data_IF_721858649284
#
_entry.id   IF_721858649284
#
_cell.length_a   1.000
_cell.length_b   1.000
_cell.length_c   1.000
_cell.angle_alpha   90.00
_cell.angle_beta   90.00
_cell.angle_gamma   90.00
#
_symmetry.space_group_name_H-M   'P 1'
#
loop_
_entity.id
_entity.type
_entity.pdbx_description
1 polymer ?
#
# COMPACT_ATOMS: atom_id res chain seq x y z
N UNK A 1 39.65 1.31 -11.09
CA UNK A 1 38.13 1.43 -11.48
C UNK A 1 38.12 0.73 -12.94
N UNK A 2 37.33 0.00 -12.79
CA UNK A 2 36.57 -1.07 -14.23
C UNK A 2 35.44 -0.50 -14.27
N UNK A 3 35.34 0.48 -15.53
CA UNK A 3 33.78 0.48 -15.98
C UNK A 3 33.58 -0.53 -16.62
N UNK A 4 32.34 -0.81 -16.96
CA UNK A 4 31.85 -2.15 -17.39
C UNK A 4 31.34 -1.71 -19.14
N UNK A 5 32.25 -2.72 -19.58
CA UNK A 5 31.96 -2.45 -21.13
C UNK A 5 30.57 -2.75 -21.69
N UNK A 6 29.16 -3.10 -20.42
CA UNK A 6 28.06 -3.39 -21.27
C UNK A 6 27.26 -1.99 -21.35
N UNK A 7 27.96 -0.94 -20.79
CA UNK A 7 27.09 0.61 -20.66
C UNK A 7 27.25 1.12 -22.18
N UNK A 8 28.08 1.15 -23.30
CA UNK A 8 28.84 1.59 -24.64
C UNK A 8 27.90 1.59 -25.83
N UNK A 9 27.70 -0.19 -25.68
CA UNK A 9 27.28 -0.59 -26.93
C UNK A 9 26.21 -0.40 -27.74
N UNK A 10 24.74 -0.02 -26.67
CA UNK A 10 23.18 0.58 -26.93
C UNK A 10 23.10 1.96 -27.21
N UNK A 11 24.24 3.02 -27.15
CA UNK A 11 24.17 4.19 -27.93
C UNK A 11 24.12 4.21 -29.15
N UNK A 12 24.43 3.33 -29.78
CA UNK A 12 24.55 3.66 -31.64
C UNK A 12 24.06 3.01 -31.86
N UNK A 13 22.87 2.51 -32.08
CA UNK A 13 21.49 1.97 -32.91
C UNK A 13 20.43 3.09 -32.30
N UNK A 14 20.09 4.50 -31.61
CA UNK A 14 19.14 5.12 -31.63
C UNK A 14 19.23 6.21 -32.21
N UNK A 15 20.23 6.29 -32.94
CA UNK A 15 20.42 7.72 -33.93
C UNK A 15 19.89 7.61 -35.46
N UNK A 16 19.18 6.13 -36.11
CA UNK A 16 18.97 6.14 -37.75
C UNK A 16 17.35 5.67 -37.50
N UNK A 17 16.28 5.64 -36.28
CA UNK A 17 15.09 5.61 -36.47
C UNK A 17 14.34 6.71 -35.79
N UNK A 18 14.90 7.67 -35.49
CA UNK A 18 14.78 9.08 -35.07
C UNK A 18 13.69 9.96 -36.06
N UNK A 19 14.34 9.22 -37.76
CA UNK A 19 13.87 10.43 -38.38
C UNK A 19 12.08 9.80 -39.55
N UNK A 20 11.35 9.58 -38.73
CA UNK A 20 10.29 9.34 -39.22
C UNK A 20 9.04 9.18 -38.11
N UNK A 21 8.91 10.30 -36.96
CA UNK A 21 7.95 11.16 -36.65
C UNK A 21 7.87 12.10 -36.22
N UNK A 22 7.21 12.72 -37.35
CA UNK A 22 6.94 14.26 -37.51
C UNK A 22 5.84 14.59 -36.63
N UNK A 23 5.89 14.56 -34.71
CA UNK A 23 4.91 14.89 -33.91
C UNK A 23 4.27 15.58 -34.16
N UNK A 24 3.10 16.60 -34.92
CA UNK A 24 2.56 17.65 -34.37
C UNK A 24 2.55 17.75 -32.58
N UNK A 25 3.27 18.90 -32.44
CA UNK A 25 3.30 19.16 -31.03
C UNK A 25 2.13 19.90 -30.62
N UNK A 26 1.14 19.13 -30.10
CA UNK A 26 0.24 19.04 -29.09
C UNK A 26 0.42 18.60 -28.11
N UNK A 27 1.29 19.29 -26.85
CA UNK A 27 1.98 18.58 -25.82
C UNK A 27 0.42 18.04 -24.77
N UNK A 28 0.20 17.16 -25.26
CA UNK A 28 -0.82 16.37 -24.36
C UNK A 28 -0.52 16.17 -23.20
N UNK A 29 -1.61 15.86 -22.07
CA UNK A 29 -1.61 15.29 -20.69
C UNK A 29 -2.43 13.92 -20.44
N UNK A 30 -0.98 13.26 -19.74
CA UNK A 30 -1.69 11.92 -19.11
C UNK A 30 -2.02 12.41 -17.59
N UNK A 31 -2.62 11.62 -16.90
CA UNK A 31 -3.00 11.24 -15.62
C UNK A 31 -2.88 9.63 -15.73
N UNK A 32 -1.91 9.52 -14.78
CA UNK A 32 -1.64 8.16 -14.32
C UNK A 32 -1.94 7.98 -12.81
N UNK A 33 -2.72 7.23 -12.25
CA UNK A 33 -3.28 6.87 -10.68
C UNK A 33 -2.17 5.64 -10.54
N UNK A 34 -1.17 5.55 -10.07
CA UNK A 34 -0.40 4.59 -9.13
C UNK A 34 -1.02 4.47 -7.97
N UNK A 35 -1.34 2.35 -8.38
CA UNK A 35 -1.96 1.93 -7.20
C UNK A 35 -0.88 0.84 -6.58
N UNK A 36 -1.59 0.18 -5.42
CA UNK A 36 -0.74 -1.18 -4.64
C UNK A 36 -1.31 -2.11 -5.23
N UNK A 37 -1.03 -3.35 -5.33
CA UNK A 37 -1.96 -4.80 -5.37
C UNK A 37 -1.85 -5.01 -3.74
N UNK A 38 -3.20 -5.61 -2.91
CA UNK A 38 -3.38 -5.55 -1.92
C UNK A 38 -4.23 -4.10 -1.01
N UNK A 39 -4.41 -3.59 -1.65
CA UNK A 39 -4.81 -1.71 -0.60
C UNK A 39 -5.79 -1.17 -1.30
N UNK A 40 -7.22 -1.76 -1.23
CA UNK A 40 -8.45 -1.37 -1.29
C UNK A 40 -8.40 -0.36 -2.81
N UNK A 41 -7.48 -0.99 -4.49
CA UNK A 41 -7.89 -0.22 -5.26
C UNK A 41 -7.46 1.22 -4.98
N UNK A 42 -7.23 2.12 -3.79
CA UNK A 42 -6.75 3.58 -3.52
C UNK A 42 -5.44 3.91 -4.54
N UNK A 43 -5.11 5.13 -5.01
CA UNK A 43 -4.35 5.69 -5.64
C UNK A 43 -2.88 5.91 -4.26
N UNK A 44 -2.14 5.36 -4.46
CA UNK A 44 -0.54 5.78 -3.25
C UNK A 44 -0.45 7.24 -4.63
N UNK A 45 0.03 7.39 -5.29
CA UNK A 45 0.39 8.48 -5.93
C UNK A 45 -0.58 8.70 -7.33
N UNK A 46 -0.86 9.99 -7.54
CA UNK A 46 -1.70 10.89 -8.99
C UNK A 46 -0.43 11.69 -9.84
N UNK A 47 -0.29 10.68 -10.56
CA UNK A 47 1.08 11.57 -11.85
C UNK A 47 0.22 12.89 -12.55
N UNK A 48 0.33 13.67 -12.98
CA UNK A 48 0.48 14.48 -14.17
C UNK A 48 1.35 15.22 -14.51
N UNK A 49 1.53 14.56 -16.45
CA UNK A 49 2.63 13.88 -16.48
C UNK A 49 3.05 14.30 -18.15
N UNK A 50 3.51 15.62 -18.94
CA UNK A 50 3.18 15.92 -20.59
C UNK A 50 3.77 14.38 -21.04
N UNK A 51 2.92 13.82 -22.21
CA UNK A 51 3.27 12.74 -23.15
C UNK A 51 3.82 13.30 -24.09
N UNK A 52 5.21 12.87 -24.38
CA UNK A 52 5.88 13.57 -25.32
C UNK A 52 6.03 12.18 -26.74
N UNK A 53 5.41 11.25 -26.44
CA UNK A 53 5.33 10.53 -27.88
C UNK A 53 4.34 8.92 -27.05
N UNK A 54 4.00 8.51 -28.45
CA UNK A 54 3.83 7.19 -28.01
C UNK A 54 3.57 6.60 -29.12
N UNK A 55 3.97 5.22 -28.87
CA UNK A 55 4.15 3.76 -30.37
C UNK A 55 3.05 2.93 -29.75
N UNK A 56 3.03 1.42 -30.38
CA UNK A 56 2.28 0.24 -30.33
C UNK A 56 2.83 -0.46 -28.94
N UNK A 57 3.88 0.05 -28.20
CA UNK A 57 4.52 -0.39 -26.84
C UNK A 57 4.27 0.49 -25.75
N UNK A 58 4.81 1.58 -26.19
CA UNK A 58 5.49 2.38 -25.03
C UNK A 58 4.21 3.86 -25.40
N UNK A 59 4.31 4.12 -24.26
CA UNK A 59 3.97 5.75 -23.91
C UNK A 59 5.41 6.58 -23.32
N UNK A 60 5.47 7.64 -23.91
CA UNK A 60 6.21 8.63 -23.17
C UNK A 60 6.09 9.52 -22.75
N UNK A 61 7.03 9.89 -21.44
CA UNK A 61 6.20 10.93 -20.54
C UNK A 61 7.28 11.44 -20.17
N UNK A 62 7.19 12.78 -19.96
CA UNK A 62 8.09 13.32 -19.32
C UNK A 62 7.90 13.47 -17.78
N UNK A 63 8.90 13.13 -16.74
CA UNK A 63 8.58 13.34 -15.04
C UNK A 63 9.66 14.17 -14.88
N UNK A 64 9.04 15.65 -14.24
CA UNK A 64 10.16 16.24 -13.46
C UNK A 64 10.65 15.87 -11.83
N UNK A 65 11.92 15.97 -11.92
CA UNK A 65 12.82 15.15 -10.79
C UNK A 65 12.62 15.76 -9.31
N UNK A 66 11.67 16.81 -9.81
CA UNK A 66 10.74 16.85 -8.12
C UNK A 66 9.47 16.17 -8.08
N UNK A 67 8.85 15.71 -8.73
CA UNK A 67 7.72 14.62 -8.82
C UNK A 67 8.50 12.89 -8.88
N UNK A 68 9.19 12.91 -9.12
CA UNK A 68 10.54 11.53 -9.27
C UNK A 68 10.81 11.42 -7.61
N UNK A 69 11.56 12.37 -6.84
CA UNK A 69 11.87 12.44 -5.86
C UNK A 69 10.68 12.41 -4.94
N UNK A 70 8.92 12.42 -5.31
CA UNK A 70 8.47 12.66 -4.27
C UNK A 70 8.05 11.03 -4.40
N UNK A 71 7.56 9.95 -5.68
CA UNK A 71 7.36 9.14 -6.40
C UNK A 71 8.41 8.03 -5.39
N UNK A 72 9.68 8.11 -5.61
CA UNK A 72 10.77 6.87 -5.13
C UNK A 72 10.39 7.29 -3.42
N UNK A 73 9.84 8.23 -2.52
CA UNK A 73 9.70 8.04 -1.53
C UNK A 73 8.37 7.35 -0.79
N UNK A 74 7.28 7.25 -2.03
CA UNK A 74 6.08 6.42 -1.68
C UNK A 74 6.33 5.14 -2.29
N UNK A 75 6.93 4.27 -3.27
CA UNK A 75 6.78 3.41 -3.89
C UNK A 75 8.30 2.92 -4.60
N UNK A 76 8.62 1.82 -4.71
CA UNK A 76 10.01 1.31 -5.56
C UNK A 76 10.16 1.41 -6.76
N UNK A 77 10.38 2.45 -7.42
CA UNK A 77 10.55 2.87 -8.77
C UNK A 77 11.31 1.77 -9.61
N UNK A 78 12.19 0.84 -9.04
CA UNK A 78 13.19 0.09 -9.42
C UNK A 78 11.90 -1.38 -9.80
N UNK A 79 11.06 -1.49 -9.11
CA UNK A 79 10.06 -2.09 -9.67
C UNK A 79 8.84 -2.07 -10.94
N UNK A 80 9.26 -0.60 -11.20
CA UNK A 80 8.14 0.08 -12.28
C UNK A 80 9.16 -0.85 -13.50
N UNK A 81 8.43 -1.13 -14.39
CA UNK A 81 8.80 -1.77 -15.44
C UNK A 81 9.09 -0.12 -16.64
N UNK A 82 9.80 0.74 -16.12
CA UNK A 82 9.75 2.16 -16.75
C UNK A 82 11.60 2.30 -17.08
N UNK A 83 11.09 2.84 -18.11
CA UNK A 83 12.94 2.85 -19.08
C UNK A 83 13.30 4.60 -18.91
N UNK A 84 13.97 4.88 -18.07
CA UNK A 84 14.56 6.36 -18.49
C UNK A 84 15.30 6.25 -19.64
N UNK A 85 14.80 7.03 -20.72
CA UNK A 85 15.47 7.77 -22.12
C UNK A 85 16.54 8.60 -21.42
N UNK A 86 16.10 9.57 -21.66
CA UNK A 86 17.03 10.72 -20.97
C UNK A 86 16.86 11.85 -19.71
N UNK A 87 17.44 12.53 -19.31
CA UNK A 87 16.98 13.72 -18.02
C UNK A 87 15.81 13.34 -17.54
N UNK A 88 14.42 13.38 -18.17
CA UNK A 88 13.18 13.72 -17.24
C UNK A 88 12.37 13.03 -18.52
N UNK A 89 12.66 12.22 -19.79
CA UNK A 89 11.64 11.09 -20.47
C UNK A 89 12.06 9.82 -20.17
N UNK A 90 10.57 9.25 -19.69
CA UNK A 90 10.32 7.90 -19.35
C UNK A 90 9.84 6.86 -20.56
N UNK A 91 9.72 6.01 -20.84
CA UNK A 91 9.12 4.69 -21.82
C UNK A 91 8.39 4.22 -20.54
N UNK A 92 7.23 4.41 -20.74
CA UNK A 92 6.46 3.25 -19.92
C UNK A 92 5.51 2.51 -20.44
N UNK A 93 5.76 0.85 -20.44
CA UNK A 93 5.03 -0.16 -20.88
C UNK A 93 3.89 0.04 -21.15
N UNK A 94 2.79 -0.26 -22.33
CA UNK A 94 1.55 0.12 -22.31
C UNK A 94 0.96 -0.97 -21.53
N UNK A 95 1.25 -2.24 -21.55
CA UNK A 95 1.29 -3.37 -20.72
C UNK A 95 1.10 -3.43 -19.26
N UNK A 96 1.66 -2.69 -18.92
CA UNK A 96 1.33 -2.04 -17.26
C UNK A 96 0.52 -0.76 -16.99
N UNK A 97 -0.52 -0.28 -18.02
CA UNK A 97 -1.28 0.61 -17.67
C UNK A 97 -2.65 0.42 -18.51
N UNK A 98 -3.59 0.52 -17.37
CA UNK A 98 -4.62 0.46 -17.97
C UNK A 98 -5.96 1.55 -17.93
N UNK A 99 -5.70 1.97 -19.47
CA UNK A 99 -6.20 3.13 -19.67
C UNK A 99 -7.79 2.93 -18.81
N UNK A 100 -8.39 4.07 -18.30
CA UNK A 100 -9.46 4.22 -18.00
C UNK A 100 -10.47 5.12 -18.59
N UNK A 101 -9.89 6.15 -19.13
CA UNK A 101 -10.37 7.13 -19.79
C UNK A 101 -9.36 7.78 -20.76
N UNK A 102 -9.60 8.70 -21.88
CA UNK A 102 -8.95 8.91 -22.77
C UNK A 102 -7.62 9.82 -22.03
N UNK A 103 -6.27 9.01 -22.10
CA UNK A 103 -4.84 9.83 -21.42
C UNK A 103 -5.09 9.98 -19.50
N UNK A 104 -6.23 8.88 -19.03
CA UNK A 104 -6.10 8.63 -17.88
C UNK A 104 -5.74 6.88 -17.46
N UNK A 105 -4.88 6.69 -16.95
CA UNK A 105 -4.07 5.42 -16.92
C UNK A 105 -4.01 4.76 -15.44
N UNK A 106 -4.21 3.87 -14.97
CA UNK A 106 -4.18 3.01 -13.94
C UNK A 106 -2.72 2.38 -14.00
N UNK A 107 -1.56 2.14 -12.67
CA UNK A 107 -0.82 1.03 -13.18
C UNK A 107 -0.98 0.79 -11.50
N UNK A 108 -0.50 -0.72 -11.97
CA UNK A 108 -0.43 -1.19 -10.34
C UNK A 108 0.89 -1.68 -9.89
N UNK A 109 1.51 -1.21 -8.84
CA UNK A 109 2.95 -1.45 -8.53
C UNK A 109 3.04 -2.57 -6.87
N UNK A 110 4.00 -3.52 -6.58
CA UNK A 110 4.01 -4.16 -5.86
C UNK A 110 4.29 -3.49 -4.64
N UNK A 111 3.67 -3.32 -3.52
CA UNK A 111 4.04 -2.91 -2.60
C UNK A 111 5.36 -3.32 -1.44
N UNK A 112 6.19 -2.66 -1.95
CA UNK A 112 7.73 -2.82 -1.21
C UNK A 112 8.00 -1.74 -0.49
N UNK A 113 7.81 -0.61 -0.42
CA UNK A 113 8.26 0.36 0.57
C UNK A 113 7.55 0.63 1.75
N UNK A 114 6.34 1.31 1.38
CA UNK A 114 5.52 1.68 2.84
C UNK A 114 4.17 0.74 3.08
N UNK A 115 4.87 -0.45 4.10
CA UNK A 115 3.89 -1.27 4.29
C UNK A 115 2.78 -0.94 5.62
N UNK A 116 1.94 0.42 5.35
CA UNK A 116 1.02 1.19 5.93
C UNK A 116 -0.01 0.91 4.69
N UNK A 117 -1.21 0.59 5.83
CA UNK A 117 -2.93 0.51 5.69
C UNK A 117 -3.38 1.83 5.66
N UNK A 118 -4.44 2.19 4.18
CA UNK A 118 -4.90 3.13 4.40
C UNK A 118 -5.31 3.56 5.87
N UNK A 119 -6.56 2.90 6.67
CA UNK A 119 -6.61 3.06 8.11
C UNK A 119 -5.63 3.90 8.46
N UNK A 120 -4.20 3.38 8.84
CA UNK A 120 -3.31 4.29 9.08
C UNK A 120 -2.72 5.65 8.56
N UNK A 121 -3.08 5.82 7.00
CA UNK A 121 -2.54 6.89 6.03
C UNK A 121 -3.61 7.89 6.40
N UNK A 122 -4.36 7.44 6.27
CA UNK A 122 -5.73 8.65 6.82
C UNK A 122 -5.59 9.30 8.20
N UNK A 123 -5.71 8.29 9.28
CA UNK A 123 -5.82 8.33 10.62
C UNK A 123 -4.32 9.81 10.72
N UNK A 124 -3.35 9.68 9.78
CA UNK A 124 -1.90 10.70 10.47
C UNK A 124 -1.94 11.79 9.65
N UNK A 125 -3.25 12.27 8.25
CA UNK A 125 -3.18 13.25 7.18
C UNK A 125 -3.23 14.05 8.29
N UNK A 126 -3.76 14.55 9.26
CA UNK A 126 -4.06 15.46 10.03
C UNK A 126 -3.46 15.66 11.31
N UNK A 127 -2.25 14.98 11.20
CA UNK A 127 -1.44 15.05 12.54
C UNK A 127 -0.47 15.35 12.24
N UNK A 128 0.05 16.26 13.37
CA UNK A 128 2.01 16.07 13.36
C UNK A 128 2.79 15.37 13.67
N UNK A 129 3.79 15.51 13.07
CA UNK A 129 5.02 14.57 13.08
C UNK A 129 5.31 14.09 15.01
N UNK A 130 5.18 14.60 15.50
CA UNK A 130 5.28 14.50 17.44
C UNK A 130 3.88 14.08 17.86
N UNK A 131 3.26 14.16 17.11
CA UNK A 131 1.98 13.54 17.76
C UNK A 131 1.76 11.90 17.87
N UNK A 132 1.02 11.06 19.13
CA UNK A 132 1.40 10.21 18.86
C UNK A 132 0.22 9.33 18.59
N UNK A 133 0.10 8.26 17.94
CA UNK A 133 -0.74 7.39 17.43
C UNK A 133 -0.83 5.86 18.02
N UNK A 134 -1.90 5.36 18.25
CA UNK A 134 -1.91 3.96 18.69
C UNK A 134 -2.13 2.98 17.05
N UNK A 135 -1.36 1.97 17.04
CA UNK A 135 -0.95 1.53 15.60
C UNK A 135 -1.19 -0.10 15.52
N UNK A 136 -1.64 -0.68 15.30
CA UNK A 136 -1.24 -2.51 15.04
C UNK A 136 -0.17 -2.81 14.32
N UNK A 137 0.82 -3.56 14.94
CA UNK A 137 1.64 -3.92 13.73
C UNK A 137 1.98 -5.22 13.43
N UNK A 138 1.33 -5.57 12.28
CA UNK A 138 1.67 -7.25 11.84
C UNK A 138 3.13 -7.55 11.53
N UNK A 139 3.44 -8.83 11.63
CA UNK A 139 5.15 -9.03 11.70
C UNK A 139 5.20 -10.23 10.41
N UNK A 140 5.90 -10.56 9.71
CA UNK A 140 6.55 -11.46 8.94
C UNK A 140 7.14 -12.95 10.00
N UNK A 141 7.59 -12.26 10.77
CA UNK A 141 8.48 -13.47 11.52
C UNK A 141 8.50 -12.86 13.08
N UNK A 142 7.81 -14.23 14.32
CA UNK A 142 7.84 -13.43 15.74
C UNK A 142 8.83 -12.71 16.24
N UNK A 143 9.66 -12.72 16.13
CA UNK A 143 11.41 -12.29 16.82
C UNK A 143 11.23 -10.59 16.37
N UNK A 144 10.36 -10.52 15.03
CA UNK A 144 10.25 -8.91 14.63
C UNK A 144 9.73 -7.74 15.90
N UNK A 145 9.27 -8.61 17.11
CA UNK A 145 8.89 -7.81 18.29
C UNK A 145 9.47 -7.02 19.05
N UNK A 146 10.87 -7.65 18.96
CA UNK A 146 12.20 -7.01 19.72
C UNK A 146 12.69 -6.05 18.91
N UNK A 147 12.23 -5.59 17.66
CA UNK A 147 12.46 -3.97 17.26
C UNK A 147 11.51 -2.86 16.97
N UNK A 148 10.53 -2.91 17.54
CA UNK A 148 9.24 -1.94 18.53
C UNK A 148 10.00 -1.27 19.28
N UNK A 149 10.88 -1.59 20.19
CA UNK A 149 10.91 -0.34 20.96
C UNK A 149 12.07 0.74 20.71
N UNK A 150 12.71 0.56 19.30
CA UNK A 150 13.16 1.71 19.04
C UNK A 150 12.21 2.89 18.41
N UNK A 151 10.89 2.51 18.00
CA UNK A 151 10.02 3.22 16.87
C UNK A 151 9.05 4.05 18.38
N UNK A 152 8.36 3.07 19.59
CA UNK A 152 7.67 3.66 20.24
C UNK A 152 7.54 2.58 21.39
N UNK A 153 6.54 2.94 21.84
CA UNK A 153 5.80 2.05 23.59
C UNK A 153 5.02 0.94 23.17
N UNK A 154 5.42 -0.15 23.11
CA UNK A 154 4.26 -1.54 23.19
C UNK A 154 3.66 -1.60 23.97
N UNK A 155 2.47 -1.55 23.94
CA UNK A 155 1.38 -1.92 25.13
C UNK A 155 0.87 -2.98 24.87
N UNK A 156 0.35 -3.69 23.81
CA UNK A 156 0.33 -4.99 23.84
C UNK A 156 0.84 -6.01 22.64
N UNK A 157 1.55 -7.00 23.26
CA UNK A 157 1.91 -8.18 22.04
C UNK A 157 0.80 -9.04 21.89
N UNK A 158 0.71 -9.64 20.93
CA UNK A 158 -0.60 -10.77 20.43
C UNK A 158 0.02 -12.19 21.06
N UNK A 159 -0.68 -12.74 21.51
CA UNK A 159 -0.32 -14.24 21.72
C UNK A 159 -0.21 -14.78 21.02
N UNK A 160 -0.16 -14.57 19.19
CA UNK A 160 -0.16 -15.75 18.41
C UNK A 160 2.05 -15.10 17.59
N UNK A 161 2.33 -13.82 18.61
CA UNK A 161 3.70 -13.79 18.53
C UNK A 161 3.29 -13.19 17.21
N UNK A 162 2.80 -12.70 16.52
CA UNK A 162 2.62 -12.33 15.64
C UNK A 162 2.39 -10.99 14.82
N UNK A 163 2.44 -10.00 15.89
CA UNK A 163 2.00 -8.73 15.73
C UNK A 163 1.49 -7.98 17.00
N UNK A 164 1.46 -6.99 17.42
CA UNK A 164 1.41 -6.02 18.37
C UNK A 164 0.69 -4.74 18.33
N UNK A 165 -0.01 -3.91 19.36
CA UNK A 165 -0.21 -2.88 19.27
C UNK A 165 0.61 -2.23 19.92
N UNK A 166 1.01 -0.67 19.47
CA UNK A 166 2.09 0.19 20.12
C UNK A 166 1.77 1.73 19.82
N UNK A 167 1.97 2.20 21.23
CA UNK A 167 1.89 3.63 21.04
C UNK A 167 3.12 4.42 20.34
N UNK A 168 2.96 5.29 18.95
CA UNK A 168 4.16 5.75 18.39
C UNK A 168 3.37 7.02 18.04
N UNK A 169 5.00 7.36 17.66
CA UNK A 169 5.19 9.08 17.41
C UNK A 169 5.02 9.18 15.31
N UNK A 170 4.12 9.68 14.84
CA UNK A 170 3.82 9.49 13.88
C UNK A 170 4.95 10.05 12.94
N UNK A 171 6.11 10.68 13.21
CA UNK A 171 7.06 10.55 12.56
C UNK A 171 8.10 9.06 12.20
N UNK A 172 7.97 8.65 13.22
CA UNK A 172 8.48 7.20 13.55
C UNK A 172 7.77 6.13 12.44
N UNK A 173 6.24 5.94 12.05
CA UNK A 173 5.41 5.36 11.37
C UNK A 173 5.94 4.54 10.03
N UNK A 174 6.67 5.85 9.38
CA UNK A 174 7.33 5.42 7.95
C UNK A 174 8.19 4.56 8.26
N UNK A 175 9.46 4.95 9.18
CA UNK A 175 10.71 4.03 9.26
C UNK A 175 10.72 2.83 10.13
N UNK A 176 9.05 2.25 10.73
CA UNK A 176 8.94 1.37 11.37
C UNK A 176 7.78 0.41 9.91
N UNK A 177 7.21 0.82 8.95
CA UNK A 177 6.77 0.00 7.83
C UNK A 177 7.49 -0.34 6.91
N UNK A 178 9.38 0.34 6.95
CA UNK A 178 10.29 0.08 6.12
C UNK A 178 10.95 -1.56 6.44
N UNK A 179 10.96 -1.81 7.45
CA UNK A 179 11.77 -2.90 8.21
C UNK A 179 11.60 -4.18 7.66
N UNK A 180 12.54 -4.69 7.78
CA UNK A 180 12.18 -6.06 6.82
C UNK A 180 10.94 -6.73 7.04
N UNK A 181 10.95 -7.08 8.42
CA UNK A 181 10.40 -7.69 9.39
C UNK A 181 8.99 -7.82 9.56
N UNK A 182 8.57 -6.59 9.33
CA UNK A 182 7.05 -5.78 9.12
C UNK A 182 6.61 -6.28 7.78
N UNK A 183 5.09 -6.44 8.03
CA UNK A 183 4.16 -7.02 6.75
C UNK A 183 3.19 -6.19 6.88
N UNK A 184 3.10 -5.35 7.38
CA UNK A 184 2.35 -4.12 7.61
C UNK A 184 1.81 -3.14 8.89
N UNK A 185 1.31 -1.99 8.58
CA UNK A 185 0.77 -1.02 10.15
C UNK A 185 0.13 -0.62 9.52
N UNK A 186 -1.10 -0.72 10.13
CA UNK A 186 -2.64 -0.20 10.74
C UNK A 186 -3.12 0.52 11.84
N UNK A 187 -4.03 1.45 11.52
CA UNK A 187 -4.48 1.87 12.58
C UNK A 187 -5.52 1.15 13.23
N UNK A 188 -5.35 1.13 14.84
CA UNK A 188 -6.41 0.31 16.20
C UNK A 188 -7.65 1.07 15.77
N UNK A 189 -8.33 0.03 15.00
CA UNK A 189 -10.02 0.89 14.35
C UNK A 189 -10.58 0.09 15.81
N UNK A 190 -12.19 0.90 15.74
CA UNK A 190 -12.97 0.63 16.85
C UNK A 190 -14.18 0.37 16.17
N UNK A 191 -14.71 -0.51 17.22
CA UNK A 191 -14.97 -1.86 17.07
C UNK A 191 -16.81 -1.13 17.99
N UNK A 192 -18.37 -1.71 17.63
CA UNK A 192 -19.46 -0.77 17.86
C UNK A 192 -20.22 -1.99 18.39
N UNK A 193 -20.58 -2.15 19.34
CA UNK A 193 -21.66 -3.21 19.89
C UNK A 193 -23.04 -3.35 19.19
N UNK A 194 -23.00 -4.55 18.76
CA UNK A 194 -24.37 -4.67 17.58
C UNK A 194 -25.72 -5.08 18.56
N UNK A 195 -26.74 -5.13 18.69
CA UNK A 195 -27.92 -5.40 18.97
C UNK A 195 -28.91 -6.14 18.44
N UNK A 196 -28.86 -7.44 18.45
CA UNK A 196 -29.46 -7.80 17.33
C UNK A 196 -30.88 -8.85 18.16
N UNK A 197 -32.36 -8.42 18.13
CA UNK A 197 -33.45 -9.20 18.31
C UNK A 197 -34.18 -10.26 17.23
N UNK A 198 -33.34 -11.35 17.57
CA UNK A 198 -33.46 -12.30 16.32
C UNK A 198 -33.71 -14.10 17.33
N UNK A 199 -33.80 -13.82 18.68
CA UNK A 199 -34.63 -15.31 19.01
C UNK A 199 -35.86 -15.53 18.85
N UNK A 200 -36.81 -14.89 18.51
CA UNK A 200 -37.98 -15.26 18.02
C UNK A 200 -37.75 -15.98 16.80
N UNK A 201 -36.93 -16.12 15.38
CA UNK A 201 -36.84 -16.47 14.69
C UNK A 201 -35.79 -17.70 14.31
N UNK A 202 -35.11 -18.25 15.63
CA UNK A 202 -34.54 -19.32 15.09
C UNK A 202 -35.33 -20.48 16.08
N UNK A 203 -36.17 -20.57 16.67
CA UNK A 203 -36.55 -21.82 17.16
C UNK A 203 -36.35 -22.57 18.04
N UNK A 204 -35.46 -21.40 19.10
CA UNK A 204 -34.80 -22.20 20.28
C UNK A 204 -35.30 -23.37 21.41
N UNK A 205 -36.93 -23.19 21.14
CA UNK A 205 -37.83 -23.97 21.97
C UNK A 205 -37.80 -25.44 21.48
N UNK A 206 -37.80 -25.79 19.71
CA UNK A 206 -37.65 -27.24 19.47
C UNK A 206 -36.89 -27.69 20.04
N UNK A 207 -35.27 -26.80 20.23
CA UNK A 207 -33.89 -27.47 20.48
C UNK A 207 -33.81 -27.94 21.96
N UNK A 208 -34.49 -26.94 22.56
CA UNK A 208 -34.87 -27.23 24.17
C UNK A 208 -36.14 -29.05 24.45
N UNK A 209 -36.74 -28.85 23.49
CA UNK A 209 -37.33 -30.14 23.35
C UNK A 209 -37.09 -31.88 23.47
N UNK A 210 -35.61 -31.32 22.45
CA UNK A 210 -34.80 -32.52 22.20
C UNK A 210 -33.69 -33.14 23.36
N UNK A 211 -33.91 -32.14 24.72
CA UNK A 211 -32.88 -32.76 26.02
C UNK A 211 -31.81 -32.77 25.90
N UNK A 212 -31.36 -31.63 24.87
CA UNK A 212 -29.97 -31.29 24.99
C UNK A 212 -29.28 -29.90 26.25
N UNK A 213 -28.86 -29.71 26.79
CA UNK A 213 -28.27 -28.92 27.60
C UNK A 213 -26.73 -27.75 27.50
N UNK A 214 -26.21 -28.78 25.94
CA UNK A 214 -24.53 -28.20 26.00
C UNK A 214 -23.52 -28.82 27.01
N UNK A 215 -24.33 -29.21 27.78
CA UNK A 215 -23.17 -29.88 28.85
C UNK A 215 -21.83 -30.32 27.95
N UNK A 216 -20.43 -29.90 28.53
CA UNK A 216 -19.23 -30.12 27.66
C UNK A 216 -18.94 -29.17 26.99
N UNK A 217 -19.70 -28.56 26.46
CA UNK A 217 -19.70 -27.37 25.28
C UNK A 217 -19.20 -26.15 26.06
N UNK A 218 -18.29 -24.99 25.43
CA UNK A 218 -17.98 -23.77 26.25
C UNK A 218 -17.99 -22.53 24.76
N UNK A 219 -18.90 -21.91 25.47
CA UNK A 219 -19.19 -20.47 24.41
C UNK A 219 -18.32 -19.54 24.90
N UNK A 220 -17.39 -18.44 24.35
CA UNK A 220 -16.61 -17.52 24.54
C UNK A 220 -17.48 -16.62 24.42
N UNK A 221 -18.10 -15.90 25.01
CA UNK A 221 -17.91 -14.11 24.98
C UNK A 221 -16.66 -12.95 24.94
N UNK A 222 -16.92 -12.19 23.83
CA UNK A 222 -16.05 -11.25 23.87
C UNK A 222 -17.00 -10.34 23.37
N UNK A 223 -17.19 -9.78 24.87
CA UNK A 223 -18.49 -8.60 24.68
C UNK A 223 -17.57 -7.66 26.11
N UNK A 224 -18.89 -6.63 26.42
CA UNK A 224 -18.62 -5.69 28.01
C UNK A 224 -18.92 -6.53 28.90
N UNK A 225 -18.94 -7.73 28.85
CA UNK A 225 -19.08 -8.42 30.02
C UNK A 225 -20.57 -9.17 30.40
N UNK A 226 -20.46 -9.99 30.93
CA UNK A 226 -21.54 -10.58 31.87
C UNK A 226 -21.95 -9.92 33.30
N UNK A 227 -23.01 -10.01 33.53
CA UNK A 227 -23.98 -10.12 35.30
C UNK A 227 -23.79 -11.52 35.63
N UNK A 228 -23.33 -11.56 36.38
CA UNK A 228 -23.07 -13.52 36.96
C UNK A 228 -24.19 -13.19 37.94
N UNK A 229 -24.86 -12.53 38.63
CA UNK A 229 -25.81 -12.65 39.56
C UNK A 229 -27.32 -12.85 38.99
#
# INVERSE_FOLDING_TARGET
MKMSRKVFVLAAMGILVFSMVSVSAHQEKATIHVQTCGYEGRNVVTLHVDITGEDSDFLYIDVNAGVLNRIIKEINIELLPIYQINDTTFAVPKTYLSEIEPHEFITVVPNNVVKMKWSIKDKIKTMNGNDIVRVLVWFKDPEAGKVLNKFGDVYYSFLSGMGASMDIRVSNIKSLSEEATIEFVEAEGTAHVMLSDVVSHINADDVWGMGYDGTGIKICFVDTGIDAN
#
